data_IF_496039178535
#
_entry.id   IF_496039178535
#
_cell.length_a   1.000
_cell.length_b   1.000
_cell.length_c   1.000
_cell.angle_alpha   90.00
_cell.angle_beta   90.00
_cell.angle_gamma   90.00
#
_symmetry.space_group_name_H-M   'P 1'
#
loop_
_entity.id
_entity.type
_entity.pdbx_description
1 polymer ?
#
# COMPACT_ATOMS: atom_id res chain seq x y z
N UNK A 1 -58.61 42.26 8.70
CA UNK A 1 -57.30 41.81 7.95
C UNK A 1 -56.20 42.88 7.38
N UNK A 2 -55.18 42.92 8.40
CA UNK A 2 -53.77 43.88 8.12
C UNK A 2 -52.90 43.16 6.67
N UNK A 3 -52.35 43.87 6.11
CA UNK A 3 -51.60 43.03 4.94
C UNK A 3 -50.25 42.41 5.48
N UNK A 4 -50.03 41.51 4.61
CA UNK A 4 -48.59 40.81 4.57
C UNK A 4 -47.23 41.56 4.67
N UNK A 5 -46.61 41.96 5.78
CA UNK A 5 -45.39 42.81 5.76
C UNK A 5 -44.35 41.81 5.42
N UNK A 6 -44.07 41.70 3.79
CA UNK A 6 -43.10 41.03 3.20
C UNK A 6 -41.21 42.00 3.86
N UNK A 7 -40.98 40.73 4.82
CA UNK A 7 -39.41 41.43 5.11
C UNK A 7 -38.36 41.09 4.19
N UNK A 8 -37.67 42.40 3.37
CA UNK A 8 -36.66 42.44 2.56
C UNK A 8 -35.66 41.48 3.45
N UNK A 9 -35.47 40.15 3.07
CA UNK A 9 -34.12 39.54 3.60
C UNK A 9 -32.78 40.60 3.53
N UNK A 10 -32.28 41.14 3.69
CA UNK A 10 -30.99 41.74 3.31
C UNK A 10 -29.66 40.47 3.72
N UNK A 11 -29.70 39.96 2.46
CA UNK A 11 -28.18 39.25 2.32
C UNK A 11 -27.18 39.79 2.46
N UNK A 12 -26.71 40.02 3.77
CA UNK A 12 -25.44 40.88 4.12
C UNK A 12 -24.42 39.90 3.71
N UNK A 13 -23.89 39.74 2.57
CA UNK A 13 -22.69 39.37 1.82
C UNK A 13 -21.89 40.19 2.84
N UNK A 14 -21.26 39.21 4.22
CA UNK A 14 -20.20 39.11 4.53
C UNK A 14 -18.81 39.65 3.33
N UNK A 15 -18.81 40.73 3.45
CA UNK A 15 -17.29 41.48 2.67
C UNK A 15 -15.85 41.34 3.41
N UNK A 16 -15.97 40.29 4.01
CA UNK A 16 -14.76 39.61 4.76
C UNK A 16 -13.98 39.20 3.19
N UNK A 17 -13.12 39.55 3.07
CA UNK A 17 -12.18 38.36 1.42
C UNK A 17 -12.47 37.29 2.42
N UNK A 18 -12.77 36.14 2.13
CA UNK A 18 -12.32 35.20 2.31
C UNK A 18 -10.64 34.79 2.37
N UNK A 19 -10.76 34.71 4.16
CA UNK A 19 -9.06 34.37 4.39
C UNK A 19 -8.55 33.47 3.56
N UNK A 20 -7.86 33.69 2.62
CA UNK A 20 -7.00 33.07 1.32
C UNK A 20 -6.22 32.19 2.46
N UNK A 21 -6.78 30.81 3.00
CA UNK A 21 -5.90 30.16 3.65
C UNK A 21 -5.17 29.71 2.16
N UNK A 22 -3.72 29.93 2.55
CA UNK A 22 -2.68 29.06 1.79
C UNK A 22 -3.24 27.91 1.14
N UNK A 23 -3.32 28.19 -0.31
CA UNK A 23 -3.80 26.87 -0.91
C UNK A 23 -2.39 25.99 -0.60
N UNK A 24 -3.31 24.59 0.04
CA UNK A 24 -2.26 23.59 -0.14
C UNK A 24 -1.59 23.77 -1.82
N UNK A 25 -0.16 23.65 -1.48
CA UNK A 25 -0.02 23.02 -2.41
C UNK A 25 -0.28 22.37 -3.18
N UNK A 26 -0.16 22.04 -4.66
CA UNK A 26 -0.93 20.96 -5.42
C UNK A 26 0.34 19.55 -4.54
N UNK A 27 0.43 18.38 -5.09
CA UNK A 27 1.24 17.48 -4.60
C UNK A 27 2.11 17.69 -5.60
N UNK A 28 2.47 17.74 -7.01
CA UNK A 28 2.76 18.15 -7.89
C UNK A 28 3.52 19.14 -8.07
N UNK A 29 3.59 20.02 -7.41
CA UNK A 29 4.53 21.33 -7.09
C UNK A 29 5.38 21.62 -5.74
N UNK A 30 4.94 20.28 -5.25
CA UNK A 30 6.05 20.36 -3.76
C UNK A 30 7.76 19.77 -4.57
N UNK A 31 9.13 20.06 -4.41
CA UNK A 31 10.02 19.57 -5.18
C UNK A 31 10.13 18.26 -4.41
N UNK A 32 10.01 18.06 -3.27
CA UNK A 32 10.77 17.25 -2.50
C UNK A 32 9.77 15.99 -2.97
N UNK A 33 8.67 15.92 -2.85
CA UNK A 33 8.04 14.85 -4.34
C UNK A 33 8.29 14.65 -5.70
N UNK A 34 8.89 15.52 -6.00
CA UNK A 34 9.39 15.57 -7.36
C UNK A 34 11.05 14.93 -7.32
N UNK A 35 11.74 15.10 -6.35
CA UNK A 35 12.80 14.48 -6.02
C UNK A 35 12.55 12.95 -5.45
N UNK A 36 11.85 12.52 -4.90
CA UNK A 36 11.38 11.27 -4.81
C UNK A 36 11.02 10.66 -5.69
N UNK A 37 9.92 10.97 -6.73
CA UNK A 37 9.87 10.35 -7.71
C UNK A 37 10.91 9.90 -9.28
N UNK A 38 11.76 11.16 -9.21
CA UNK A 38 13.13 10.80 -9.91
C UNK A 38 13.80 9.85 -9.07
N UNK A 39 13.80 9.78 -8.25
CA UNK A 39 14.56 8.77 -7.34
C UNK A 39 13.89 7.46 -7.51
N UNK A 40 12.79 7.47 -7.18
CA UNK A 40 11.84 5.97 -7.77
C UNK A 40 12.32 5.83 -9.06
N UNK A 41 11.74 6.70 -10.35
CA UNK A 41 12.19 6.25 -11.52
C UNK A 41 13.67 5.39 -11.94
N UNK A 42 14.55 6.34 -11.12
CA UNK A 42 16.18 5.52 -11.31
C UNK A 42 15.88 4.11 -10.53
N UNK A 43 15.90 3.91 -9.45
CA UNK A 43 15.54 2.58 -8.81
C UNK A 43 14.90 1.83 -9.92
N UNK A 44 13.51 2.25 -10.08
CA UNK A 44 13.17 0.64 -11.06
C UNK A 44 13.71 1.14 -12.24
N UNK A 45 14.43 1.61 -13.06
CA UNK A 45 15.25 1.23 -14.16
C UNK A 45 16.50 0.70 -13.29
N UNK A 46 17.49 0.90 -12.91
CA UNK A 46 18.73 0.02 -12.27
C UNK A 46 18.04 -1.29 -12.23
N UNK A 47 16.85 -1.79 -11.28
CA UNK A 47 16.54 -2.93 -11.23
C UNK A 47 15.52 -3.37 -11.90
N UNK A 48 15.38 -2.84 -13.41
CA UNK A 48 14.35 -3.41 -14.25
C UNK A 48 14.51 -4.93 -14.38
N UNK A 49 15.96 -5.31 -14.98
CA UNK A 49 16.54 -6.25 -15.47
C UNK A 49 15.90 -7.84 -14.71
N UNK A 50 15.95 -7.17 -13.75
CA UNK A 50 16.08 -7.93 -11.80
C UNK A 50 14.75 -8.23 -12.41
N UNK A 51 13.90 -7.39 -11.91
CA UNK A 51 12.52 -7.69 -12.12
C UNK A 51 11.86 -7.97 -13.11
N UNK A 52 12.29 -7.92 -14.26
CA UNK A 52 11.19 -8.76 -15.31
C UNK A 52 12.10 -10.10 -15.47
N UNK A 53 13.38 -10.84 -14.54
CA UNK A 53 13.64 -12.15 -14.72
C UNK A 53 12.77 -12.72 -13.04
N UNK A 54 12.31 -11.90 -12.33
CA UNK A 54 11.71 -12.48 -11.31
C UNK A 54 9.77 -12.62 -11.63
N UNK A 55 9.60 -11.95 -12.86
CA UNK A 55 8.29 -11.63 -12.91
C UNK A 55 7.24 -13.33 -12.94
N UNK A 56 7.84 -13.86 -13.93
CA UNK A 56 7.34 -15.18 -14.15
C UNK A 56 7.71 -16.11 -13.04
N UNK A 57 8.47 -16.32 -12.43
CA UNK A 57 8.24 -16.91 -10.83
C UNK A 57 7.15 -16.31 -10.10
N UNK A 58 6.91 -15.21 -9.98
CA UNK A 58 6.10 -14.68 -9.00
C UNK A 58 4.75 -14.58 -9.63
N UNK A 59 4.55 -14.69 -10.97
CA UNK A 59 3.36 -15.08 -11.45
C UNK A 59 3.37 -16.54 -11.45
N UNK A 60 3.60 -17.26 -11.54
CA UNK A 60 3.53 -19.20 -10.92
C UNK A 60 3.29 -18.98 -9.87
N UNK A 61 3.67 -18.03 -9.09
CA UNK A 61 3.22 -17.90 -7.21
C UNK A 61 1.85 -17.99 -6.83
N UNK A 62 1.56 -16.81 -8.00
CA UNK A 62 0.05 -16.46 -7.87
C UNK A 62 -0.56 -17.89 -8.32
N UNK A 63 -0.47 -18.20 -9.01
CA UNK A 63 -0.73 -19.87 -9.85
C UNK A 63 -1.07 -20.91 -8.57
N UNK A 64 0.12 -21.18 -8.15
CA UNK A 64 0.26 -22.53 -7.90
C UNK A 64 0.90 -22.21 -5.93
N UNK A 65 0.16 -23.03 -4.99
CA UNK A 65 1.11 -22.82 -3.75
C UNK A 65 2.74 -23.27 -3.87
N UNK A 66 3.14 -24.29 -4.85
CA UNK A 66 4.19 -25.21 -4.70
C UNK A 66 5.16 -23.65 -5.39
N UNK A 67 4.49 -22.86 -6.32
CA UNK A 67 5.24 -22.05 -6.48
C UNK A 67 5.68 -20.94 -5.91
N UNK A 68 5.19 -20.37 -4.68
CA UNK A 68 5.87 -19.71 -3.67
C UNK A 68 7.28 -20.77 -2.72
N UNK A 69 6.50 -22.12 -2.67
CA UNK A 69 7.37 -22.85 -2.04
C UNK A 69 8.98 -23.20 -3.04
N UNK A 70 9.14 -23.16 -4.45
CA UNK A 70 9.99 -22.86 -5.33
C UNK A 70 10.87 -21.85 -5.33
N UNK A 71 10.13 -20.88 -4.98
CA UNK A 71 11.05 -19.58 -5.29
C UNK A 71 11.89 -19.71 -3.78
N UNK A 72 11.27 -20.18 -2.26
CA UNK A 72 12.33 -20.54 -1.68
C UNK A 72 13.22 -20.96 -1.67
N UNK A 73 12.88 -21.85 -1.99
CA UNK A 73 14.54 -22.71 -2.32
C UNK A 73 15.61 -22.38 -3.03
N UNK A 74 15.12 -21.61 -3.71
CA UNK A 74 15.92 -20.89 -4.72
C UNK A 74 16.68 -19.47 -3.99
N UNK A 75 17.86 -19.68 -3.29
CA UNK A 75 18.58 -18.56 -2.65
C UNK A 75 18.30 -17.41 -3.18
N UNK A 76 18.78 -17.40 -4.83
CA UNK A 76 19.08 -16.58 -4.95
C UNK A 76 17.71 -15.71 -5.50
N UNK A 77 16.98 -16.34 -6.10
CA UNK A 77 15.55 -15.61 -6.30
C UNK A 77 14.69 -15.03 -5.08
N UNK A 78 15.35 -15.78 -4.41
CA UNK A 78 14.67 -15.44 -2.85
C UNK A 78 14.89 -13.99 -2.60
N UNK A 79 16.38 -14.00 -2.37
CA UNK A 79 17.16 -12.70 -2.16
C UNK A 79 16.22 -11.27 -2.86
N UNK A 80 16.55 -12.06 -4.09
CA UNK A 80 16.36 -10.89 -5.30
C UNK A 80 14.93 -10.44 -5.36
N UNK A 81 13.86 -11.67 -4.33
CA UNK A 81 12.32 -10.79 -4.35
C UNK A 81 12.60 -10.04 -3.12
N UNK A 82 13.37 -10.01 -2.10
CA UNK A 82 13.35 -9.36 -0.80
C UNK A 82 14.20 -7.93 -1.18
N UNK A 83 15.35 -8.13 -2.26
CA UNK A 83 16.18 -6.31 -2.11
C UNK A 83 14.42 -6.18 -3.63
N UNK A 84 14.21 -6.92 -4.43
CA UNK A 84 13.24 -5.89 -5.62
C UNK A 84 11.71 -5.41 -4.76
N UNK A 85 11.49 -6.48 -3.38
CA UNK A 85 10.46 -5.51 -2.25
C UNK A 85 10.27 -4.61 -1.91
N UNK A 86 11.76 -4.12 -1.32
CA UNK A 86 12.37 -3.50 -0.81
C UNK A 86 12.39 -1.82 -1.74
N UNK A 87 12.68 -2.23 -2.96
CA UNK A 87 12.87 -1.27 -4.16
C UNK A 87 11.53 -0.76 -4.40
N UNK A 88 10.60 -1.68 -4.33
CA UNK A 88 8.88 -1.64 -4.66
C UNK A 88 8.28 -0.59 -3.85
N UNK A 89 8.63 -0.42 -2.18
CA UNK A 89 8.09 0.20 -1.38
C UNK A 89 8.41 1.65 -1.74
N UNK A 90 8.98 2.19 -2.71
CA UNK A 90 9.42 3.89 -2.40
C UNK A 90 8.15 4.08 -3.44
N UNK A 91 7.75 3.61 -4.93
CA UNK A 91 7.00 3.61 -5.67
C UNK A 91 5.60 3.62 -5.26
N UNK A 92 5.39 2.37 -4.33
CA UNK A 92 4.19 2.13 -3.65
C UNK A 92 3.75 3.60 -2.74
N UNK A 93 5.02 3.86 -2.09
CA UNK A 93 4.22 4.89 -0.71
C UNK A 93 4.15 6.07 -1.70
N UNK A 94 4.46 6.43 -2.54
CA UNK A 94 4.29 8.14 -3.53
C UNK A 94 3.05 7.86 -4.23
N UNK A 95 3.15 6.50 -4.73
CA UNK A 95 1.51 6.59 -5.34
C UNK A 95 0.52 6.29 -4.20
N UNK A 96 0.68 6.43 -2.97
CA UNK A 96 -0.34 6.52 -2.13
C UNK A 96 -0.27 7.49 -1.42
N UNK A 97 0.67 8.42 -1.65
CA UNK A 97 0.73 9.46 -1.09
C UNK A 97 -0.25 10.35 -2.44
N UNK A 98 0.82 10.52 -3.74
CA UNK A 98 -0.43 11.27 -4.77
C UNK A 98 -1.95 10.99 -5.06
N UNK A 99 -2.47 9.70 -4.51
CA UNK A 99 -3.74 9.71 -4.38
C UNK A 99 -4.83 9.89 -3.11
N UNK A 100 -3.84 9.70 -2.26
CA UNK A 100 -4.49 10.00 -0.93
C UNK A 100 -5.19 8.73 -0.68
N UNK A 101 -4.42 7.58 -0.46
CA UNK A 101 -4.51 6.38 -0.17
C UNK A 101 -4.85 5.97 1.01
N UNK A 102 -3.59 6.92 2.03
CA UNK A 102 -3.54 6.97 3.00
C UNK A 102 -3.42 8.15 4.05
N UNK A 103 -4.69 9.16 4.73
CA UNK A 103 -4.91 10.39 4.43
C UNK A 103 -5.48 10.18 6.01
N UNK A 104 -5.36 9.68 7.22
CA UNK A 104 -5.44 9.92 8.58
C UNK A 104 -5.35 11.42 9.03
N UNK A 105 -5.85 11.86 10.28
CA UNK A 105 -5.99 13.18 10.54
C UNK A 105 -5.16 13.82 11.06
N UNK A 106 -4.33 13.04 11.44
CA UNK A 106 -2.84 13.23 12.01
C UNK A 106 -1.92 13.81 10.75
N UNK A 107 -1.98 13.00 9.63
CA UNK A 107 -1.60 13.81 8.36
C UNK A 107 -1.42 14.95 7.93
N UNK A 108 -2.80 15.17 8.10
CA UNK A 108 -3.22 17.04 8.10
C UNK A 108 -2.03 17.97 8.48
N UNK A 109 -1.68 17.43 9.94
CA UNK A 109 -0.55 18.29 10.68
C UNK A 109 0.65 17.98 10.16
N UNK A 110 0.74 17.34 9.79
CA UNK A 110 2.39 17.14 8.53
C UNK A 110 2.19 18.36 7.76
N UNK A 111 3.55 19.13 7.52
CA UNK A 111 3.49 20.43 6.73
C UNK A 111 3.85 19.77 5.10
N UNK A 112 3.34 19.86 3.94
CA UNK A 112 3.01 19.17 2.91
C UNK A 112 4.69 18.57 2.20
N UNK A 113 5.48 19.57 2.16
CA UNK A 113 7.21 19.03 2.22
C UNK A 113 7.12 17.48 2.83
N UNK A 114 6.54 17.50 4.26
CA UNK A 114 6.91 16.28 4.35
C UNK A 114 6.09 15.29 3.96
N UNK A 115 4.90 15.31 3.38
CA UNK A 115 3.52 14.05 4.03
C UNK A 115 4.30 12.93 2.96
N UNK A 116 5.05 13.27 2.03
CA UNK A 116 5.51 12.08 0.94
C UNK A 116 6.17 10.96 1.94
N UNK A 117 7.58 11.57 2.76
CA UNK A 117 8.08 11.03 3.40
C UNK A 117 7.48 10.62 4.93
N UNK A 118 6.66 11.05 5.39
CA UNK A 118 5.90 10.72 6.13
C UNK A 118 5.07 9.03 5.60
N UNK A 119 4.03 9.29 4.70
CA UNK A 119 3.80 8.43 4.06
C UNK A 119 4.65 7.08 3.99
N UNK A 120 6.50 7.19 3.35
CA UNK A 120 7.04 6.42 3.80
C UNK A 120 7.32 5.84 4.78
N UNK A 121 7.24 6.37 5.57
CA UNK A 121 7.88 6.22 7.06
C UNK A 121 6.65 5.80 7.47
N UNK A 122 5.19 5.28 7.42
CA UNK A 122 4.33 4.36 7.87
C UNK A 122 4.43 3.13 7.35
N UNK A 123 4.70 3.34 5.71
CA UNK A 123 4.62 2.00 5.48
C UNK A 123 6.02 1.12 5.41
N UNK A 124 7.05 1.97 5.42
CA UNK A 124 8.12 1.48 6.24
C UNK A 124 8.09 0.59 8.05
N UNK A 125 7.67 1.31 8.76
CA UNK A 125 7.03 1.18 10.00
C UNK A 125 6.12 -0.21 10.01
N UNK A 126 5.11 -0.52 9.20
CA UNK A 126 4.41 -1.32 8.74
C UNK A 126 5.02 -2.19 8.49
N UNK A 127 6.06 -2.39 7.58
CA UNK A 127 6.92 -3.53 7.53
C UNK A 127 7.72 -3.81 8.54
N UNK A 128 8.12 -3.23 9.48
CA UNK A 128 9.28 -3.38 10.96
C UNK A 128 8.08 -4.15 11.56
N UNK A 129 7.06 -3.27 12.23
CA UNK A 129 6.09 -3.91 13.03
C UNK A 129 5.27 -5.54 12.58
N UNK A 130 5.21 -5.78 11.05
CA UNK A 130 4.68 -6.85 10.59
C UNK A 130 6.01 -8.06 11.02
N UNK A 131 7.40 -7.55 10.57
CA UNK A 131 8.53 -7.93 10.48
C UNK A 131 9.06 -9.22 12.35
N UNK A 132 8.08 -7.91 13.22
CA UNK A 132 8.53 -8.40 14.34
C UNK A 132 7.08 -9.24 15.26
N UNK A 133 6.07 -9.09 14.58
CA UNK A 133 5.03 -9.98 14.71
C UNK A 133 5.39 -11.21 13.98
N UNK A 134 5.99 -11.28 13.20
CA UNK A 134 6.32 -12.78 12.37
C UNK A 134 7.58 -13.29 14.21
N UNK A 135 8.32 -12.48 14.61
CA UNK A 135 9.88 -12.81 15.70
C UNK A 135 8.90 -13.49 16.68
N UNK A 136 7.63 -13.11 17.26
CA UNK A 136 7.18 -13.22 18.34
C UNK A 136 6.04 -14.37 18.35
N UNK A 137 5.44 -14.53 16.77
CA UNK A 137 4.80 -15.65 16.48
C UNK A 137 5.69 -17.09 15.85
N UNK A 138 6.78 -16.87 15.75
CA UNK A 138 7.23 -18.11 15.46
C UNK A 138 7.05 -19.01 16.05
N UNK A 139 5.81 -20.19 15.54
CA UNK A 139 5.85 -21.19 16.21
C UNK A 139 6.15 -22.13 16.05
N UNK A 140 7.21 -22.45 16.94
CA UNK A 140 8.15 -24.24 16.53
C UNK A 140 7.46 -25.45 15.92
N UNK A 141 6.31 -24.97 15.78
CA UNK A 141 5.76 -26.87 15.35
C UNK A 141 5.76 -26.25 13.68
N UNK A 142 5.73 -25.70 13.35
CA UNK A 142 5.91 -25.12 11.61
C UNK A 142 7.22 -25.34 11.51
N UNK A 143 6.95 -26.40 10.39
CA UNK A 143 8.78 -26.28 9.89
C UNK A 143 9.35 -25.26 9.36
N UNK A 144 10.66 -24.55 9.44
CA UNK A 144 11.45 -23.09 9.08
C UNK A 144 11.12 -22.83 8.01
N UNK A 145 10.68 -23.67 6.76
CA UNK A 145 10.40 -23.50 5.22
C UNK A 145 9.12 -23.02 4.73
N UNK A 146 7.93 -23.98 5.49
CA UNK A 146 6.77 -23.52 5.92
C UNK A 146 6.14 -22.23 6.06
N UNK A 147 6.73 -21.90 7.01
CA UNK A 147 6.98 -20.63 7.96
C UNK A 147 7.20 -19.68 6.98
N UNK A 148 8.44 -19.72 6.47
CA UNK A 148 9.29 -18.54 5.26
C UNK A 148 8.50 -18.68 4.32
N UNK A 149 7.81 -19.62 3.52
CA UNK A 149 7.15 -19.71 2.18
C UNK A 149 6.06 -19.07 2.95
N UNK A 150 5.11 -18.94 3.74
CA UNK A 150 3.93 -18.65 4.41
C UNK A 150 4.31 -16.95 3.87
N UNK A 151 5.12 -16.50 4.47
CA UNK A 151 5.91 -15.31 5.41
C UNK A 151 6.07 -14.12 4.52
N UNK A 152 6.63 -14.79 3.08
CA UNK A 152 7.44 -14.36 2.05
C UNK A 152 6.43 -14.01 0.96
N UNK A 153 5.11 -14.93 1.28
CA UNK A 153 4.36 -15.03 0.35
C UNK A 153 3.60 -13.68 -0.55
N UNK A 154 3.61 -13.06 0.69
CA UNK A 154 2.99 -11.29 0.97
C UNK A 154 4.11 -10.44 -0.15
N UNK A 155 5.53 -10.74 0.03
CA UNK A 155 6.30 -10.00 -0.85
C UNK A 155 6.05 -9.98 -2.22
N UNK A 156 5.69 -11.14 -2.84
CA UNK A 156 6.02 -12.07 -4.12
C UNK A 156 4.52 -11.00 -4.75
N UNK A 157 3.54 -10.71 -3.90
CA UNK A 157 1.97 -10.21 -4.15
C UNK A 157 2.06 -8.69 -3.96
N UNK A 158 3.53 -8.01 -3.00
CA UNK A 158 3.51 -6.60 -2.62
C UNK A 158 4.26 -6.20 -4.14
N UNK A 159 5.45 -7.38 -4.54
CA UNK A 159 5.80 -6.51 -6.27
C UNK A 159 5.01 -6.65 -7.14
N UNK A 160 3.90 -7.27 -7.73
CA UNK A 160 2.94 -7.31 -8.35
C UNK A 160 2.06 -6.47 -8.26
N UNK A 161 1.36 -6.12 -7.38
CA UNK A 161 0.91 -4.93 -6.53
C UNK A 161 1.10 -3.66 -7.40
N UNK A 162 2.61 -3.56 -6.97
CA UNK A 162 3.11 -2.26 -6.92
C UNK A 162 3.54 -2.18 -9.02
N UNK A 163 3.60 -3.51 -9.28
CA UNK A 163 3.89 -3.21 -10.63
C UNK A 163 2.01 -3.02 -11.64
N UNK A 164 1.41 -3.40 -10.87
CA UNK A 164 -0.60 -3.17 -11.23
C UNK A 164 -0.44 -1.98 -11.21
N UNK A 165 -0.24 -1.38 -9.85
CA UNK A 165 -0.50 0.31 -9.39
C UNK A 165 0.42 1.50 -10.59
N UNK A 166 1.56 0.86 -10.99
CA UNK A 166 2.20 1.56 -12.47
C UNK A 166 1.52 1.82 -13.65
N UNK A 167 1.36 0.43 -13.61
CA UNK A 167 0.47 0.38 -14.83
C UNK A 167 -0.40 1.27 -14.80
N UNK A 168 -1.66 0.95 -13.41
CA UNK A 168 -3.14 1.88 -13.38
C UNK A 168 -2.63 3.33 -13.65
N UNK A 169 -1.42 4.12 -13.05
CA UNK A 169 -1.33 5.27 -13.13
C UNK A 169 -0.78 5.64 -14.27
N UNK A 170 0.17 5.43 -14.99
CA UNK A 170 -0.05 5.38 -16.47
C UNK A 170 -1.21 5.26 -17.42
N UNK A 171 -2.26 4.25 -17.10
CA UNK A 171 -3.26 4.59 -18.17
C UNK A 171 -4.31 5.67 -17.31
N UNK A 172 -3.92 6.29 -16.21
CA UNK A 172 -4.55 7.61 -15.64
C UNK A 172 -3.78 8.58 -16.44
N UNK A 173 -3.28 8.21 -16.18
CA UNK A 173 -2.05 9.90 -16.84
C UNK A 173 -2.77 10.25 -18.42
N UNK A 174 -2.11 8.66 -19.62
CA UNK A 174 -2.84 8.82 -20.25
C UNK A 174 -4.75 9.24 -20.67
N UNK A 175 -5.24 8.95 -20.02
CA UNK A 175 -6.94 8.65 -20.27
C UNK A 175 -7.04 9.83 -19.98
N UNK A 176 -6.90 10.90 -19.22
CA UNK A 176 -7.18 12.51 -19.04
C UNK A 176 -7.94 12.61 -17.97
N UNK A 177 -9.61 11.73 -18.44
CA UNK A 177 -10.84 12.10 -18.10
C UNK A 177 -11.14 11.03 -16.90
N UNK A 178 -10.43 10.91 -15.81
CA UNK A 178 -10.53 9.83 -14.98
C UNK A 178 -10.71 10.87 -13.47
N UNK A 179 -11.75 11.37 -12.73
CA UNK A 179 -11.70 11.40 -11.73
C UNK A 179 -10.88 10.92 -10.83
N UNK A 180 -10.72 11.94 -10.05
CA UNK A 180 -9.65 11.26 -8.50
C UNK A 180 -10.21 10.80 -7.77
N UNK A 181 -11.48 10.45 -7.71
CA UNK A 181 -12.31 9.78 -6.66
C UNK A 181 -12.20 8.44 -7.49
N UNK A 182 -12.14 8.19 -8.72
CA UNK A 182 -12.74 6.71 -9.67
C UNK A 182 -11.11 6.32 -9.19
N UNK A 183 -9.88 6.81 -9.38
CA UNK A 183 -8.80 6.57 -9.22
C UNK A 183 -8.12 6.06 -8.13
N UNK A 184 -9.27 6.67 -6.83
CA UNK A 184 -8.52 6.18 -5.55
C UNK A 184 -9.61 4.97 -5.39
N UNK A 185 -10.67 5.24 -5.87
CA UNK A 185 -11.17 4.06 -5.28
C UNK A 185 -10.59 2.54 -6.41
N UNK A 186 -10.38 2.65 -7.88
CA UNK A 186 -9.68 1.26 -8.22
C UNK A 186 -8.17 1.48 -7.40
N UNK A 187 -7.81 2.07 -7.22
CA UNK A 187 -6.36 1.68 -6.61
C UNK A 187 -6.45 1.01 -5.34
N UNK A 188 -7.51 1.01 -4.82
CA UNK A 188 -7.77 0.64 -2.93
C UNK A 188 -8.40 -0.99 -3.42
N UNK A 189 -9.21 -0.81 -4.45
CA UNK A 189 -9.67 -2.05 -4.86
C UNK A 189 -8.78 -3.10 -5.23
N UNK A 190 -7.50 -2.87 -6.05
CA UNK A 190 -6.40 -3.72 -6.24
C UNK A 190 -5.72 -4.00 -4.96
N UNK A 191 -5.62 -2.99 -4.83
CA UNK A 191 -4.73 -3.17 -2.80
C UNK A 191 -5.15 -4.20 -2.32
N UNK A 192 -6.96 -3.45 -1.86
CA UNK A 192 -7.77 -4.97 -1.30
C UNK A 192 -7.79 -6.89 -1.46
N UNK A 193 -7.74 -6.84 -3.12
CA UNK A 193 -7.76 -7.46 -3.99
C UNK A 193 -6.56 -8.53 -3.33
N UNK A 194 -5.40 -7.84 -3.33
CA UNK A 194 -4.21 -8.50 -3.79
C UNK A 194 -3.73 -8.90 -2.21
N UNK A 195 -4.11 -7.88 -1.27
CA UNK A 195 -4.16 -8.27 0.03
C UNK A 195 -5.01 -9.82 0.40
N UNK A 196 -5.96 -9.76 -0.09
CA UNK A 196 -6.83 -11.48 0.10
C UNK A 196 -6.31 -11.96 -0.26
N UNK A 197 -5.63 -12.24 -1.65
CA UNK A 197 -5.46 -13.10 -2.29
C UNK A 197 -3.69 -13.57 -1.65
N UNK A 198 -3.25 -12.35 -1.46
CA UNK A 198 -1.86 -13.04 -0.38
C UNK A 198 -2.41 -13.79 1.03
N UNK A 199 -3.21 -13.32 1.37
CA UNK A 199 -3.83 -14.27 2.59
C UNK A 199 -4.21 -15.60 2.43
N UNK A 200 -5.42 -15.75 1.39
CA UNK A 200 -5.67 -16.99 0.75
C UNK A 200 -4.36 -17.65 0.65
N UNK A 201 -3.58 -17.25 -0.39
CA UNK A 201 -2.28 -18.48 -0.62
C UNK A 201 -1.65 -18.33 0.61
N UNK A 202 -1.30 -17.77 1.63
CA UNK A 202 -0.68 -18.20 2.89
C UNK A 202 -1.41 -19.01 3.47
N UNK A 203 -2.63 -19.18 3.80
CA UNK A 203 -3.41 -20.04 4.56
C UNK A 203 -3.78 -21.32 3.58
N UNK A 204 -3.52 -21.59 2.30
CA UNK A 204 -3.30 -22.61 1.51
C UNK A 204 -1.77 -23.43 2.23
N UNK A 205 -1.04 -22.64 2.16
CA UNK A 205 0.23 -23.00 2.24
C UNK A 205 0.50 -23.51 3.93
N UNK A 206 0.09 -22.89 4.72
CA UNK A 206 -0.68 -23.32 5.83
C UNK A 206 -0.93 -24.83 6.34
N UNK A 207 -2.66 -24.55 5.41
CA UNK A 207 -3.04 -25.90 5.92
C UNK A 207 -2.86 -26.93 5.16
N UNK A 208 -1.83 -26.71 4.06
CA UNK A 208 -1.24 -28.27 3.92
C UNK A 208 -0.11 -28.95 4.79
N UNK A 209 -0.06 -28.24 5.91
CA UNK A 209 1.13 -28.96 6.83
C UNK A 209 0.55 -28.52 8.11
N UNK A 210 -0.59 -28.16 9.15
CA UNK A 210 -1.66 -27.92 10.14
C UNK A 210 -2.85 -28.36 10.01
N UNK A 211 -3.44 -28.33 11.28
CA UNK A 211 -4.69 -28.23 11.61
C UNK A 211 -5.17 -27.13 11.06
N UNK A 212 -6.77 -26.63 10.36
CA UNK A 212 -7.06 -25.50 9.68
C UNK A 212 -7.28 -24.41 11.01
N UNK A 213 -7.24 -24.78 12.57
CA UNK A 213 -7.69 -23.53 13.40
C UNK A 213 -6.17 -22.98 13.61
N UNK A 214 -5.00 -23.64 13.91
CA UNK A 214 -3.58 -23.42 14.22
C UNK A 214 -3.03 -22.87 12.77
N UNK A 215 -3.50 -23.01 11.78
CA UNK A 215 -3.20 -22.09 10.26
C UNK A 215 -3.62 -20.51 10.45
N UNK A 216 -5.21 -20.82 11.06
CA UNK A 216 -6.11 -19.26 10.94
C UNK A 216 -5.52 -18.53 11.98
N UNK A 217 -5.10 -19.05 13.34
CA UNK A 217 -4.64 -18.28 13.94
C UNK A 217 -3.78 -17.57 13.97
N UNK A 218 -2.63 -18.06 13.56
CA UNK A 218 -1.32 -17.71 12.90
C UNK A 218 -1.40 -16.35 11.75
N UNK A 219 -2.53 -16.78 10.82
CA UNK A 219 -2.45 -15.91 9.74
C UNK A 219 -3.43 -14.61 10.53
N UNK A 220 -4.19 -14.76 11.29
CA UNK A 220 -4.57 -13.53 12.20
C UNK A 220 -3.70 -12.76 12.58
N UNK A 221 -2.66 -13.37 13.36
CA UNK A 221 -1.52 -12.50 14.50
C UNK A 221 -0.30 -11.99 13.41
N UNK A 222 -0.60 -12.64 12.18
CA UNK A 222 0.80 -12.61 11.05
C UNK A 222 0.12 -11.40 9.90
N UNK A 223 -1.36 -11.61 9.36
CA UNK A 223 -1.88 -10.56 8.10
C UNK A 223 -2.42 -9.61 8.99
N UNK A 224 -3.39 -10.30 10.01
CA UNK A 224 -4.58 -9.16 10.16
C UNK A 224 -4.17 -8.45 11.11
N UNK A 225 -3.35 -8.70 12.25
CA UNK A 225 -3.07 -7.68 13.25
C UNK A 225 -1.94 -6.32 12.62
N UNK A 226 -1.27 -6.71 11.49
CA UNK A 226 -0.81 -5.49 11.20
C UNK A 226 -1.67 -4.57 10.45
N UNK A 227 -2.75 -5.27 9.97
CA UNK A 227 -3.73 -4.61 8.98
C UNK A 227 -4.52 -3.95 9.21
N UNK A 228 -5.22 -4.67 10.46
CA UNK A 228 -6.14 -3.52 11.65
C UNK A 228 -5.25 -2.60 12.10
N UNK A 229 -3.93 -2.94 12.77
CA UNK A 229 -2.99 -1.54 13.27
C UNK A 229 -3.22 -0.74 12.12
N UNK A 230 -2.56 -0.66 10.77
CA UNK A 230 -2.79 0.60 9.66
C UNK A 230 -3.91 1.12 9.73
N UNK A 231 -5.20 0.04 9.35
CA UNK A 231 -6.97 0.52 9.35
C UNK A 231 -7.02 1.67 10.33
N UNK A 232 -6.47 1.02 11.72
CA UNK A 232 -7.14 2.18 12.98
C UNK A 232 -6.38 3.21 12.72
N UNK A 233 -4.87 3.32 12.56
CA UNK A 233 -3.95 4.38 12.62
C UNK A 233 -4.50 5.48 11.29
N UNK A 234 -4.96 4.72 10.41
CA UNK A 234 -5.41 5.39 9.77
C UNK A 234 -7.52 6.53 9.91
N UNK A 235 -8.08 5.90 10.88
CA UNK A 235 -9.31 5.70 11.20
C UNK A 235 -9.23 6.35 12.59
N UNK A 236 -8.58 6.78 13.55
CA UNK A 236 -8.78 6.93 14.80
C UNK A 236 -8.03 8.01 14.96
N UNK A 237 -6.61 8.28 14.28
CA UNK A 237 -5.86 8.81 14.74
C UNK A 237 -5.31 10.22 13.40
#
# INVERSE_FOLDING_TARGET
MPPDSIIPGHLEMSRLPLQDMPALPVWDEVLSNKLLVVLAVILMILFAGQAFRLLPPLLYSVGRPRGSAGLEYNLGLSAMRNHIALVCLLPFALICSRYGLYAPDFMQKVPPQWQSAAVIAVFLGFTAFRALCYLIMVNRRFGKETSSAARRCAYSFFILLTFAMLILVGIFSITGGISARAARLVLLTVIGLSFLMSGVRSAQILAQHCNGLAAFLYLCGLELMPATLLVLSAVVL
#
